data_IF_914304025134
#
_entry.id   IF_914304025134
#
_cell.length_a   1.000
_cell.length_b   1.000
_cell.length_c   1.000
_cell.angle_alpha   90.00
_cell.angle_beta   90.00
_cell.angle_gamma   90.00
#
_symmetry.space_group_name_H-M   'P 1'
#
loop_
_entity.id
_entity.type
_entity.pdbx_description
1 polymer ?
#
# COMPACT_ATOMS: atom_id res chain seq x y z
N UNK A 1 -14.49 15.64 -4.40
CA UNK A 1 -13.12 16.17 -4.06
C UNK A 1 -12.28 14.45 -4.00
N UNK A 2 -11.42 14.18 -4.28
CA UNK A 2 -10.88 12.32 -3.76
C UNK A 2 -9.39 12.64 -3.05
N UNK A 3 -9.25 12.50 -1.53
CA UNK A 3 -8.34 12.22 -1.02
C UNK A 3 -7.40 10.92 -1.01
N UNK A 4 -6.70 10.94 -1.22
CA UNK A 4 -5.60 9.78 -1.68
C UNK A 4 -4.02 9.85 -0.91
N UNK A 5 -3.81 8.76 -0.07
CA UNK A 5 -2.48 8.76 0.87
C UNK A 5 -1.74 7.63 0.43
N UNK A 6 -0.17 7.44 0.13
CA UNK A 6 0.37 6.99 -0.05
C UNK A 6 1.47 6.49 0.81
N UNK A 7 1.32 5.30 1.47
CA UNK A 7 2.41 4.87 2.30
C UNK A 7 3.28 3.75 2.04
N UNK A 8 4.76 4.06 2.69
CA UNK A 8 5.58 2.55 2.00
C UNK A 8 7.04 3.12 2.69
N UNK A 9 8.02 2.27 2.49
CA UNK A 9 9.69 2.60 2.57
C UNK A 9 10.09 3.13 1.72
N UNK A 10 10.74 4.23 1.72
CA UNK A 10 11.98 4.78 0.87
C UNK A 10 12.65 4.02 -0.42
N UNK A 11 12.68 4.08 -1.32
CA UNK A 11 13.06 3.03 -3.23
C UNK A 11 12.02 2.42 -3.63
N UNK A 12 10.62 2.27 -2.85
CA UNK A 12 9.13 1.74 -3.25
C UNK A 12 8.89 2.66 -4.15
N UNK A 13 9.02 3.52 -4.71
CA UNK A 13 8.37 4.14 -5.40
C UNK A 13 7.06 5.64 -4.88
N UNK A 14 6.76 5.01 -3.97
CA UNK A 14 6.12 6.15 -3.61
C UNK A 14 5.70 7.04 -4.34
N UNK A 15 6.82 7.98 -4.26
CA UNK A 15 6.50 9.78 -4.96
C UNK A 15 6.37 9.60 -6.60
N UNK A 16 6.69 8.63 -7.15
CA UNK A 16 6.34 8.15 -8.71
C UNK A 16 5.21 8.30 -8.83
N UNK A 17 4.48 6.77 -7.73
CA UNK A 17 3.33 6.56 -8.00
C UNK A 17 2.28 8.10 -7.52
N UNK A 18 2.78 9.02 -6.65
CA UNK A 18 1.97 10.35 -6.29
C UNK A 18 1.70 10.84 -7.71
N UNK A 19 3.25 11.01 -7.80
CA UNK A 19 3.21 12.12 -9.30
C UNK A 19 2.47 11.63 -10.48
N UNK A 20 2.28 9.96 -10.93
CA UNK A 20 1.39 9.28 -11.78
C UNK A 20 0.02 9.64 -11.47
N UNK A 21 -0.37 9.26 -10.25
CA UNK A 21 -1.89 9.65 -10.03
C UNK A 21 -2.49 11.34 -10.69
N UNK A 22 -1.51 12.07 -9.99
CA UNK A 22 -1.23 13.93 -10.28
C UNK A 22 -1.57 14.03 -11.78
N UNK A 23 -0.71 13.15 -12.33
CA UNK A 23 -0.49 13.46 -14.06
C UNK A 23 -2.06 12.69 -14.65
N UNK A 24 -2.51 11.82 -14.38
CA UNK A 24 -3.49 11.02 -14.64
C UNK A 24 -4.94 12.10 -14.59
N UNK A 25 -4.58 12.92 -13.24
CA UNK A 25 -5.78 13.61 -12.77
C UNK A 25 -5.27 15.17 -13.26
N UNK A 26 -4.85 15.71 -13.77
CA UNK A 26 -4.60 16.81 -14.67
C UNK A 26 -5.16 16.67 -15.85
N UNK A 27 -4.28 15.36 -16.54
CA UNK A 27 -4.93 15.29 -18.03
C UNK A 27 -6.17 14.69 -18.21
N UNK A 28 -6.98 14.99 -16.92
CA UNK A 28 -8.54 14.79 -17.00
C UNK A 28 -9.04 16.95 -16.82
N UNK A 29 -8.33 17.31 -16.40
CA UNK A 29 -8.72 18.89 -16.16
C UNK A 29 -8.79 19.03 -14.68
N UNK A 30 -8.40 17.79 -13.54
CA UNK A 30 -8.68 17.97 -12.18
C UNK A 30 -7.89 19.20 -11.56
N UNK A 31 -8.09 19.63 -10.83
CA UNK A 31 -7.15 20.44 -9.60
C UNK A 31 -6.57 19.61 -9.08
N UNK A 32 -5.25 19.60 -9.02
CA UNK A 32 -4.49 18.37 -8.40
C UNK A 32 -3.51 19.27 -6.79
N UNK A 33 -3.43 18.77 -5.98
CA UNK A 33 -2.61 19.25 -5.09
C UNK A 33 -1.38 17.53 -4.46
N UNK A 34 -0.32 18.06 -4.22
CA UNK A 34 0.72 17.14 -3.70
C UNK A 34 1.16 17.41 -3.05
N UNK A 35 1.96 16.55 -2.02
CA UNK A 35 2.59 16.77 -1.08
C UNK A 35 3.31 15.12 -0.25
N UNK A 36 4.75 15.38 -0.28
CA UNK A 36 5.25 14.33 0.39
C UNK A 36 6.41 14.70 1.08
N UNK A 37 6.59 13.62 2.38
CA UNK A 37 7.52 14.03 3.01
C UNK A 37 9.29 13.23 2.61
N UNK A 38 9.48 14.27 1.85
CA UNK A 38 11.67 14.21 1.33
C UNK A 38 12.21 14.34 2.16
N UNK A 39 13.99 13.30 2.24
CA UNK A 39 14.59 13.67 3.05
C UNK A 39 15.54 12.21 2.87
N UNK A 40 15.64 12.36 4.06
CA UNK A 40 16.01 11.21 5.06
C UNK A 40 15.36 10.03 4.80
N UNK A 41 14.35 9.96 4.61
CA UNK A 41 13.44 8.99 4.38
C UNK A 41 13.50 8.13 2.87
N UNK A 42 13.85 8.70 2.16
CA UNK A 42 14.46 8.39 0.85
C UNK A 42 15.34 7.04 0.97
N UNK A 43 16.59 6.95 2.20
CA UNK A 43 17.01 5.86 2.43
C UNK A 43 16.75 4.72 3.26
N UNK A 44 15.43 3.82 2.77
CA UNK A 44 15.03 3.08 4.03
C UNK A 44 13.63 3.41 5.07
N UNK A 45 13.86 4.67 4.91
CA UNK A 45 12.76 5.35 5.89
C UNK A 45 11.05 5.71 5.73
N UNK A 46 10.40 5.68 6.30
CA UNK A 46 8.97 5.51 6.63
C UNK A 46 8.61 7.18 5.14
N UNK A 47 7.72 6.75 4.09
CA UNK A 47 7.50 8.01 3.21
C UNK A 47 6.14 8.06 3.39
N UNK A 48 5.68 9.04 3.39
CA UNK A 48 4.05 9.54 3.03
C UNK A 48 4.03 10.50 2.06
N UNK A 49 3.13 10.09 1.44
CA UNK A 49 2.93 11.30 0.06
C UNK A 49 1.35 11.31 0.35
N UNK A 50 0.69 12.33 -0.21
CA UNK A 50 -1.11 13.04 -0.67
C UNK A 50 -0.97 13.47 -1.69
N UNK A 51 -2.27 13.06 -2.42
CA UNK A 51 -2.57 13.38 -3.71
C UNK A 51 -3.99 13.65 -3.28
N UNK A 52 -4.29 15.23 -3.54
CA UNK A 52 -5.89 15.83 -3.44
C UNK A 52 -6.14 15.94 -4.94
N UNK A 53 -7.16 15.45 -5.13
CA UNK A 53 -7.61 15.55 -7.06
C UNK A 53 -9.13 15.88 -6.66
N UNK A 54 -9.57 17.42 -7.37
CA UNK A 54 -10.61 17.96 -7.65
C UNK A 54 -11.65 17.14 -8.72
N UNK A 55 -12.64 16.28 -8.27
CA UNK A 55 -12.96 15.81 -9.31
C UNK A 55 -14.35 16.27 -9.96
N UNK A 56 -14.73 17.29 -9.26
CA UNK A 56 -15.65 18.35 -9.01
C UNK A 56 -16.20 19.46 -9.20
N UNK A 57 -14.55 19.79 -9.79
CA UNK A 57 -13.96 21.26 -9.74
C UNK A 57 -13.68 21.99 -8.06
N UNK A 58 -13.42 21.05 -7.91
CA UNK A 58 -12.89 21.73 -6.11
C UNK A 58 -11.39 22.01 -6.14
N UNK A 59 -10.74 22.72 -5.20
CA UNK A 59 -9.79 23.19 -5.24
C UNK A 59 -8.83 22.89 -3.76
N UNK A 60 -8.06 22.47 -3.97
CA UNK A 60 -7.56 22.01 -2.31
C UNK A 60 -6.76 22.92 -1.54
N UNK A 61 -7.44 23.41 -0.56
CA UNK A 61 -6.47 24.60 -0.26
C UNK A 61 -5.08 24.64 0.60
N UNK A 62 -5.32 23.41 1.30
CA UNK A 62 -3.70 22.62 1.66
C UNK A 62 -3.69 21.30 0.53
N UNK A 63 -2.28 20.85 0.39
CA UNK A 63 -1.85 19.77 0.05
C UNK A 63 -1.48 18.07 1.01
N UNK A 64 -1.72 18.82 2.26
CA UNK A 64 -2.10 17.84 3.44
C UNK A 64 -3.57 16.89 3.35
N UNK A 65 -3.76 15.96 3.85
CA UNK A 65 -4.86 15.09 3.92
C UNK A 65 -4.71 15.13 5.46
N UNK A 66 -5.87 15.18 6.12
CA UNK A 66 -6.38 15.44 7.24
C UNK A 66 -6.63 13.82 7.81
N UNK A 67 -6.28 13.58 9.32
CA UNK A 67 -6.34 12.14 9.99
C UNK A 67 -8.70 11.87 9.35
N UNK A 68 -8.94 11.07 9.41
CA UNK A 68 -10.27 10.26 9.14
C UNK A 68 -10.96 11.14 7.80
N UNK A 69 -9.78 11.64 7.06
CA UNK A 69 -10.37 11.95 5.84
C UNK A 69 -10.09 11.64 4.23
N UNK A 70 -9.47 10.27 4.10
CA UNK A 70 -8.74 10.19 3.27
C UNK A 70 -9.45 8.83 2.32
N UNK A 71 -10.03 8.62 1.61
CA UNK A 71 -11.04 8.40 0.60
C UNK A 71 -10.31 6.74 0.61
N UNK A 72 -8.78 6.70 0.22
CA UNK A 72 -8.02 5.67 -0.01
C UNK A 72 -6.50 5.57 0.34
N UNK A 73 -5.57 4.52 1.33
CA UNK A 73 -4.80 4.27 1.41
C UNK A 73 -3.74 3.27 0.83
N UNK A 74 -3.00 3.31 0.20
CA UNK A 74 -2.29 2.70 -0.59
C UNK A 74 -0.83 1.92 -0.13
N UNK A 75 -0.69 1.66 0.73
CA UNK A 75 0.34 0.78 0.90
C UNK A 75 1.53 0.11 0.90
N UNK A 76 2.89 0.69 0.49
CA UNK A 76 3.91 -0.38 0.09
C UNK A 76 4.29 -1.40 0.54
N UNK A 77 3.90 -1.10 2.25
CA UNK A 77 4.33 -2.30 3.30
C UNK A 77 3.31 -2.20 4.10
N UNK A 78 3.24 -3.13 4.68
CA UNK A 78 1.87 -3.70 5.66
C UNK A 78 1.94 -3.09 6.98
N UNK A 79 2.96 -2.50 7.36
CA UNK A 79 3.49 -1.79 8.93
C UNK A 79 2.93 -0.77 8.58
N UNK A 80 3.50 0.12 7.48
CA UNK A 80 3.15 1.44 7.15
C UNK A 80 1.51 1.46 7.04
N UNK A 81 0.90 0.35 6.37
CA UNK A 81 -0.41 0.55 6.47
C UNK A 81 -1.03 0.89 7.46
N UNK A 82 -0.53 -0.77 8.59
CA UNK A 82 -1.38 -0.55 9.83
C UNK A 82 -1.16 0.99 10.72
N UNK A 83 -0.03 1.45 10.29
CA UNK A 83 0.38 2.98 11.00
C UNK A 83 -0.40 4.27 10.65
N UNK A 84 -0.57 3.84 10.05
CA UNK A 84 -1.25 5.14 8.51
C UNK A 84 -2.78 4.73 9.15
N UNK A 85 -3.55 3.38 9.31
CA UNK A 85 -4.54 3.09 9.24
C UNK A 85 -5.87 4.25 9.12
N UNK A 86 -5.77 5.20 10.72
CA UNK A 86 -6.47 6.18 11.25
C UNK A 86 -6.21 7.33 9.88
N UNK A 87 -5.69 7.55 8.92
CA UNK A 87 -5.79 8.49 7.92
C UNK A 87 -6.88 8.14 6.90
N UNK A 88 -7.59 7.03 7.10
CA UNK A 88 -8.74 6.83 6.43
C UNK A 88 -10.33 7.09 6.89
N UNK A 89 -10.79 8.25 6.33
CA UNK A 89 -11.97 7.76 6.41
C UNK A 89 -12.86 6.63 6.65
N UNK A 90 -14.22 6.71 7.66
CA UNK A 90 -15.76 5.78 7.49
C UNK A 90 -15.65 4.95 6.40
N UNK A 91 -15.32 4.19 5.77
CA UNK A 91 -16.05 3.45 5.17
C UNK A 91 -14.58 3.93 3.69
N UNK A 92 -13.49 4.43 4.11
CA UNK A 92 -12.24 4.43 2.91
C UNK A 92 -11.87 2.81 2.76
N UNK A 93 -11.04 3.05 1.75
CA UNK A 93 -10.39 1.60 1.22
C UNK A 93 -8.90 1.95 1.03
N UNK A 94 -8.28 0.39 1.21
CA UNK A 94 -7.25 0.53 1.62
C UNK A 94 -6.64 -0.56 0.66
N UNK A 95 -5.45 -0.50 -0.42
CA UNK A 95 -4.43 -1.17 -1.00
C UNK A 95 -3.24 -1.31 -0.28
N UNK A 96 -3.17 -2.87 0.04
CA UNK A 96 -1.55 -3.57 0.59
C UNK A 96 -0.82 -4.16 0.11
N UNK A 97 0.57 -4.07 -0.14
CA UNK A 97 1.35 -5.21 -0.48
C UNK A 97 1.16 -6.03 0.42
N UNK A 98 1.37 -7.46 0.01
CA UNK A 98 1.36 -8.86 1.30
C UNK A 98 3.36 -8.86 1.87
N UNK A 99 4.62 -8.46 0.76
CA UNK A 99 5.44 -8.21 1.44
C UNK A 99 6.17 -7.48 2.42
N UNK A 100 6.71 -7.65 3.42
CA UNK A 100 7.27 -6.83 4.73
C UNK A 100 8.94 -6.37 3.65
N UNK A 101 8.80 -5.28 3.77
CA UNK A 101 9.77 -4.42 3.91
C UNK A 101 10.18 -3.37 4.59
N UNK A 102 10.97 -3.81 6.35
CA UNK A 102 10.69 -3.06 7.24
C UNK A 102 11.83 -1.61 6.71
N UNK A 103 11.56 -0.25 7.20
CA UNK A 103 12.00 0.53 7.93
C UNK A 103 13.48 0.16 8.45
N UNK A 104 14.16 0.87 8.17
CA UNK A 104 15.63 0.43 9.07
C UNK A 104 15.92 0.73 10.29
N UNK A 105 15.02 1.96 10.85
CA UNK A 105 14.50 2.31 12.49
C UNK A 105 13.75 0.92 12.53
N UNK A 106 13.07 0.32 12.28
CA UNK A 106 12.31 -1.34 12.48
C UNK A 106 13.05 -1.99 12.59
N UNK A 107 13.61 -2.28 11.49
CA UNK A 107 14.51 -3.46 11.28
C UNK A 107 15.81 -3.86 12.25
N UNK A 108 16.31 -2.53 13.15
CA UNK A 108 17.13 -2.07 14.30
C UNK A 108 16.54 -2.47 15.75
N UNK A 109 15.57 -2.21 15.52
CA UNK A 109 14.60 -2.32 17.02
C UNK A 109 14.86 -3.99 17.20
N UNK A 110 14.96 -4.51 18.85
CA UNK A 110 15.04 -5.47 19.36
C UNK A 110 14.06 -6.95 18.75
N UNK A 111 12.66 -6.18 18.37
CA UNK A 111 11.42 -7.08 18.17
C UNK A 111 11.07 -6.22 16.73
N UNK A 112 11.92 -6.93 15.79
CA UNK A 112 11.39 -6.86 13.89
C UNK A 112 9.66 -7.28 14.29
N UNK A 113 8.68 -6.50 13.45
CA UNK A 113 7.43 -6.93 13.22
C UNK A 113 7.12 -7.98 11.99
N UNK A 114 5.79 -9.35 12.15
CA UNK A 114 5.96 -9.91 11.30
C UNK A 114 4.69 -9.93 10.05
N UNK A 115 4.76 -9.79 8.60
CA UNK A 115 3.85 -9.71 7.84
C UNK A 115 2.95 -10.10 7.63
N UNK A 116 2.29 -11.19 8.57
CA UNK A 116 1.18 -11.78 8.51
C UNK A 116 0.77 -11.25 9.99
N UNK A 117 1.36 -10.63 10.97
CA UNK A 117 0.42 -10.49 11.92
C UNK A 117 0.16 -8.61 11.61
N UNK A 118 0.79 -8.18 10.60
CA UNK A 118 0.35 -6.54 10.46
C UNK A 118 -0.65 -6.97 9.38
N UNK A 119 -0.60 -7.67 8.53
CA UNK A 119 -2.06 -8.28 7.35
C UNK A 119 -2.82 -9.10 8.31
N UNK A 120 -2.99 -9.42 9.40
CA UNK A 120 -4.11 -9.88 10.21
C UNK A 120 -4.48 -8.50 10.75
N UNK A 121 -3.83 -7.86 11.71
CA UNK A 121 -4.00 -6.46 11.94
C UNK A 121 -4.86 -5.35 11.05
N UNK A 122 -4.51 -5.83 9.99
CA UNK A 122 -5.69 -4.91 9.01
C UNK A 122 -6.90 -5.83 8.70
N UNK A 123 -6.89 -7.02 7.89
CA UNK A 123 -7.90 -7.78 7.66
C UNK A 123 -8.88 -7.73 8.82
N UNK A 124 -8.88 -7.70 10.32
CA UNK A 124 -9.77 -7.15 11.61
C UNK A 124 -10.39 -6.10 11.52
N UNK A 125 -9.94 -5.21 10.87
CA UNK A 125 -10.25 -3.70 10.57
C UNK A 125 -11.26 -3.12 9.34
N UNK A 126 -11.21 -4.32 8.14
CA UNK A 126 -12.07 -4.45 7.38
C UNK A 126 -12.76 -5.02 7.63
N UNK A 127 -14.36 -4.65 6.65
CA UNK A 127 -15.86 -4.96 6.61
C UNK A 127 -15.37 -6.05 5.58
N UNK A 128 -14.35 -5.98 4.61
CA UNK A 128 -13.81 -6.76 3.04
C UNK A 128 -12.70 -6.90 2.96
N UNK A 129 -12.40 -8.09 2.35
CA UNK A 129 -10.80 -8.51 2.04
C UNK A 129 -10.78 -9.00 0.92
N UNK A 130 -10.32 -8.60 -0.20
CA UNK A 130 -9.90 -9.15 -1.55
C UNK A 130 -8.72 -9.47 -1.78
N UNK A 131 -8.11 -10.70 -1.78
CA UNK A 131 -7.28 -11.00 -2.17
C UNK A 131 -6.78 -11.08 -3.70
N UNK A 132 -5.49 -9.92 -4.17
CA UNK A 132 -4.93 -10.59 -5.29
C UNK A 132 -3.82 -10.98 -5.48
N UNK A 133 -3.72 -11.82 -6.97
CA UNK A 133 -3.23 -13.00 -7.36
C UNK A 133 -2.95 -14.27 -6.29
N UNK A 134 -3.86 -14.80 -5.46
CA UNK A 134 -3.93 -15.80 -4.37
C UNK A 134 -3.36 -16.60 -5.22
N UNK A 135 -1.65 -17.32 -4.77
CA UNK A 135 -1.42 -18.01 -5.16
C UNK A 135 -2.01 -19.58 -3.89
N UNK A 136 -2.69 -20.79 -4.56
CA UNK A 136 -3.22 -22.07 -3.85
C UNK A 136 -1.61 -22.31 -3.02
N UNK A 137 -2.05 -22.65 -2.00
CA UNK A 137 -1.17 -23.10 -1.10
C UNK A 137 -0.51 -24.29 -0.96
N UNK A 138 0.65 -24.83 -2.05
CA UNK A 138 1.60 -25.35 -2.22
C UNK A 138 1.25 -26.48 -0.89
N UNK A 139 0.72 -27.91 -1.64
CA UNK A 139 0.42 -28.88 -0.31
C UNK A 139 1.60 -29.25 0.43
N UNK A 140 1.19 -28.58 1.69
CA UNK A 140 2.48 -28.81 2.67
C UNK A 140 3.23 -30.55 2.59
N UNK A 141 4.42 -30.17 1.83
CA UNK A 141 5.55 -30.56 1.72
C UNK A 141 6.08 -31.36 3.41
N UNK A 142 5.48 -32.51 3.69
CA UNK A 142 5.44 -33.18 5.22
C UNK A 142 7.54 -32.77 5.74
N UNK A 143 7.55 -31.87 6.74
CA UNK A 143 8.26 -31.50 7.19
C UNK A 143 9.47 -33.24 8.00
N UNK A 144 9.72 -33.37 7.19
CA UNK A 144 11.28 -34.70 8.34
C UNK A 144 11.14 -33.99 9.92
N UNK A 145 10.66 -34.64 11.06
CA UNK A 145 11.07 -34.13 12.20
C UNK A 145 12.62 -34.27 12.48
N UNK A 146 13.14 -33.16 12.75
CA UNK A 146 14.73 -33.26 13.73
C UNK A 146 14.72 -31.45 14.66
N UNK A 147 14.58 -32.42 15.96
CA UNK A 147 15.77 -31.81 16.77
C UNK A 147 15.37 -30.77 17.44
N UNK A 148 14.51 -30.75 18.62
CA UNK A 148 13.95 -29.49 19.76
C UNK A 148 15.07 -29.43 19.96
N UNK A 149 15.42 -27.67 20.80
CA UNK A 149 15.55 -27.45 22.08
C UNK A 149 15.44 -25.70 22.27
N UNK A 150 14.25 -26.27 23.52
CA UNK A 150 13.77 -25.12 24.23
C UNK A 150 14.99 -24.58 25.21
N UNK A 151 14.56 -22.83 24.90
CA UNK A 151 15.16 -22.23 25.84
C UNK A 151 14.21 -21.30 26.48
N UNK A 152 13.66 -20.91 27.87
CA UNK A 152 12.65 -20.02 28.28
C UNK A 152 12.93 -18.78 28.26
N UNK A 153 12.09 -17.91 27.84
CA UNK A 153 12.59 -16.27 28.08
C UNK A 153 11.94 -16.03 30.04
N UNK A 154 13.43 -15.25 30.61
CA UNK A 154 13.71 -14.28 31.42
C UNK A 154 12.58 -12.89 31.35
N UNK A 155 11.82 -12.34 32.10
CA UNK A 155 10.88 -11.11 32.49
C UNK A 155 11.48 -10.10 32.38
N UNK A 156 10.59 -8.91 31.66
CA UNK A 156 10.44 -7.55 32.14
C UNK A 156 11.37 -6.64 31.51
N UNK A 157 10.59 -6.02 30.65
CA UNK A 157 10.89 -4.43 29.87
C UNK A 157 9.91 -3.61 29.25
N UNK A 158 8.87 -3.33 29.93
CA UNK A 158 7.50 -2.59 29.71
C UNK A 158 7.79 -1.99 28.57
N UNK A 159 7.91 -1.77 27.23
CA UNK A 159 7.67 -0.85 26.30
C UNK A 159 5.95 -0.31 25.83
N UNK A 160 5.58 0.57 26.24
CA UNK A 160 3.94 0.50 25.83
C UNK A 160 3.33 0.26 24.45
N UNK A 161 3.03 -1.23 24.31
CA UNK A 161 2.33 -1.47 22.81
C UNK A 161 0.89 -0.38 23.25
N UNK A 162 0.19 -0.20 22.00
CA UNK A 162 -1.08 0.60 22.10
C UNK A 162 -1.79 -0.51 22.38
N UNK A 163 -2.59 -0.12 23.77
CA UNK A 163 -3.22 -1.18 24.76
C UNK A 163 -4.35 -1.97 24.11
N UNK A 164 -4.21 -3.28 24.01
CA UNK A 164 -4.55 -4.56 23.34
C UNK A 164 -6.04 -4.44 24.14
N UNK A 165 -6.46 -4.09 24.75
CA UNK A 165 -7.65 -4.18 25.69
C UNK A 165 -9.09 -3.04 24.39
N UNK A 166 -8.44 -2.30 23.93
CA UNK A 166 -8.88 -1.39 23.15
C UNK A 166 -9.79 -2.25 21.70
N UNK A 167 -9.14 -3.06 21.25
CA UNK A 167 -9.57 -3.49 20.23
C UNK A 167 -10.61 -4.51 19.50
N UNK A 168 -12.06 -4.36 20.84
CA UNK A 168 -12.87 -4.78 21.41
C UNK A 168 -13.99 -4.00 20.76
N UNK A 169 -14.90 -3.69 19.54
CA UNK A 169 -16.02 -3.30 19.57
C UNK A 169 -15.98 -1.62 19.08
N UNK A 170 -14.46 -1.41 18.30
CA UNK A 170 -14.55 -0.98 16.86
C UNK A 170 -15.08 -0.89 15.84
N UNK A 171 -16.47 -0.14 15.07
CA UNK A 171 -16.89 -0.39 13.78
C UNK A 171 -16.18 -0.70 12.91
N UNK A 172 -15.95 -0.91 11.35
CA UNK A 172 -14.69 -1.76 10.83
C UNK A 172 -14.31 -0.27 10.37
N UNK A 173 -13.29 0.17 10.44
CA UNK A 173 -12.63 1.62 10.08
C UNK A 173 -12.01 1.10 8.34
N UNK A 174 -12.31 0.22 7.52
CA UNK A 174 -11.88 -0.20 6.21
C UNK A 174 -13.00 -0.41 5.66
N UNK A 175 -13.73 -0.25 4.63
CA UNK A 175 -14.57 -0.71 3.73
C UNK A 175 -14.38 -1.52 3.32
N UNK A 176 -13.27 -1.83 2.37
CA UNK A 176 -12.34 -2.90 1.41
C UNK A 176 -11.39 -2.49 2.06
N UNK A 177 -10.59 -4.26 2.35
CA UNK A 177 -9.10 -4.22 1.88
C UNK A 177 -8.89 -5.26 0.80
N UNK A 178 -7.92 -4.69 -0.09
CA UNK A 178 -7.04 -5.42 -1.15
C UNK A 178 -5.73 -5.68 -0.69
N UNK A 179 -5.49 -6.76 -0.46
CA UNK A 179 -4.10 -7.66 -0.57
C UNK A 179 -3.52 -8.01 -1.47
N UNK A 180 -2.44 -7.80 -1.58
CA UNK A 180 -1.72 -8.27 -3.33
C UNK A 180 -0.70 -8.27 -2.99
N UNK A 181 -0.60 -9.87 -3.39
CA UNK A 181 0.62 -10.85 -3.55
C UNK A 181 1.08 -10.41 -4.97
N UNK A 182 2.35 -9.20 -4.63
CA UNK A 182 2.80 -8.81 -5.65
C UNK A 182 4.10 -9.79 -6.39
N UNK A 183 4.77 -11.14 -5.77
CA UNK A 183 5.48 -11.87 -6.09
C UNK A 183 5.23 -12.20 -7.36
N UNK A 184 4.68 -13.07 -7.44
CA UNK A 184 4.20 -13.55 -8.74
C UNK A 184 4.25 -12.53 -10.36
N UNK A 185 3.61 -11.69 -9.60
CA UNK A 185 3.53 -10.94 -10.99
C UNK A 185 5.02 -9.60 -11.19
N UNK A 186 5.45 -9.85 -10.32
CA UNK A 186 6.36 -8.93 -10.39
C UNK A 186 7.81 -10.00 -10.93
N UNK A 187 8.04 -11.52 -10.33
CA UNK A 187 8.97 -12.39 -11.36
C UNK A 187 8.09 -12.64 -12.70
N UNK A 188 6.91 -12.90 -12.79
CA UNK A 188 6.40 -12.78 -13.83
C UNK A 188 6.87 -11.69 -15.02
N UNK A 189 7.25 -10.28 -14.53
CA UNK A 189 7.60 -9.16 -15.45
C UNK A 189 9.32 -9.06 -15.28
N UNK A 190 9.77 -9.94 -14.29
CA UNK A 190 11.58 -9.68 -14.45
C UNK A 190 11.85 -8.36 -13.46
N UNK A 191 11.12 -7.78 -12.95
CA UNK A 191 11.43 -6.29 -12.37
C UNK A 191 10.52 -5.84 -10.94
N UNK A 192 11.33 -6.03 -9.45
CA UNK A 192 10.70 -6.07 -8.81
C UNK A 192 10.58 -4.68 -8.63
N UNK A 193 10.49 -3.38 -9.56
CA UNK A 193 11.00 -2.03 -9.20
C UNK A 193 9.04 -1.06 -9.60
N UNK A 194 8.67 -2.21 -10.22
CA UNK A 194 7.25 -2.64 -11.10
C UNK A 194 6.21 -2.30 -9.69
N UNK A 195 6.09 -2.64 -8.23
CA UNK A 195 5.36 -2.67 -7.20
C UNK A 195 4.48 -1.33 -7.60
N UNK A 196 4.90 -0.36 -7.55
CA UNK A 196 4.35 0.57 -7.51
C UNK A 196 2.69 0.89 -9.00
N UNK A 197 3.04 0.20 -10.04
CA UNK A 197 2.40 -0.25 -10.80
C UNK A 197 1.55 -1.31 -10.32
N UNK A 198 1.76 -2.33 -9.77
CA UNK A 198 1.03 -3.37 -9.48
C UNK A 198 -0.42 -2.87 -8.39
N UNK A 199 0.50 -1.76 -7.27
CA UNK A 199 -0.55 -1.54 -6.25
C UNK A 199 -1.64 -0.59 -6.82
N UNK A 200 -0.94 0.66 -7.91
CA UNK A 200 -1.78 1.55 -8.81
C UNK A 200 -2.77 0.77 -9.73
N UNK A 201 -2.28 -0.25 -9.68
CA UNK A 201 -3.81 -0.99 -10.93
C UNK A 201 -4.38 -1.47 -10.05
N UNK A 202 -4.42 -1.53 -9.19
CA UNK A 202 -5.09 -2.80 -8.21
C UNK A 202 -5.88 -1.55 -7.82
N UNK A 203 -5.83 0.02 -7.29
CA UNK A 203 -6.42 1.12 -6.38
C UNK A 203 -7.01 1.59 -7.67
N UNK A 204 -7.15 1.92 -8.99
CA UNK A 204 -7.70 2.33 -10.19
C UNK A 204 -8.75 1.18 -10.15
N UNK A 205 -8.58 0.04 -10.13
CA UNK A 205 -9.64 -1.16 -10.71
C UNK A 205 -10.71 -0.77 -9.53
N UNK A 206 -10.22 -0.72 -8.14
CA UNK A 206 -10.71 -0.41 -6.64
C UNK A 206 -11.72 0.67 -7.10
N UNK A 207 -12.00 1.87 -8.59
CA UNK A 207 -12.70 2.50 -8.63
C UNK A 207 -13.33 4.15 -7.19
N UNK A 208 -12.66 3.47 -6.50
CA UNK A 208 -12.33 5.30 -5.52
C UNK A 208 -11.75 6.47 -6.12
N UNK A 209 -10.85 5.87 -6.91
CA UNK A 209 -9.98 7.24 -7.31
C UNK A 209 -10.65 7.98 -8.42
N UNK A 210 -11.88 7.68 -9.12
CA UNK A 210 -12.71 8.17 -10.49
C UNK A 210 -11.52 8.24 -11.40
N UNK A 211 -10.44 7.67 -11.68
CA UNK A 211 -9.77 7.09 -12.84
C UNK A 211 -10.04 6.02 -13.68
N UNK A 212 -9.91 5.71 -14.82
CA UNK A 212 -10.31 4.50 -15.56
C UNK A 212 -8.51 4.05 -16.13
N UNK A 213 -8.47 2.64 -16.11
CA UNK A 213 -7.23 2.12 -16.65
C UNK A 213 -6.41 2.69 -17.65
N UNK A 214 -7.41 2.75 -18.96
CA UNK A 214 -6.47 3.92 -19.59
C UNK A 214 -6.28 5.13 -19.52
N UNK A 215 -6.50 5.95 -18.21
CA UNK A 215 -5.73 7.54 -18.54
C UNK A 215 -4.83 6.88 -17.43
N UNK A 216 -4.67 5.94 -16.64
CA UNK A 216 -3.43 5.36 -15.43
C UNK A 216 -2.39 4.59 -16.78
N UNK A 217 -2.63 4.00 -17.95
CA UNK A 217 -1.51 3.78 -18.32
C UNK A 217 -0.90 5.02 -19.31
N UNK A 218 -2.01 5.97 -19.88
CA UNK A 218 -1.36 7.18 -20.52
C UNK A 218 -0.60 7.80 -19.31
N UNK A 219 -1.52 8.21 -18.12
CA UNK A 219 -0.06 8.91 -17.05
C UNK A 219 1.21 8.44 -17.02
N UNK A 220 0.86 6.86 -16.75
CA UNK A 220 2.38 6.01 -16.30
C UNK A 220 3.52 5.81 -17.94
N UNK A 221 2.77 6.17 -18.86
CA UNK A 221 3.50 6.65 -20.22
C UNK A 221 4.28 7.87 -20.46
N UNK A 222 3.49 8.94 -19.40
CA UNK A 222 3.94 9.84 -19.54
C UNK A 222 5.14 10.46 -18.63
N UNK A 223 4.99 9.67 -17.40
CA UNK A 223 5.77 9.73 -15.92
C UNK A 223 7.09 8.86 -16.36
N UNK A 224 7.01 7.60 -16.76
CA UNK A 224 8.08 6.93 -16.88
C UNK A 224 9.19 6.78 -18.11
N UNK A 225 10.79 6.67 -17.85
CA UNK A 225 11.48 6.77 -19.21
C UNK A 225 10.97 5.73 -20.35
N UNK A 226 10.92 6.27 -21.41
CA UNK A 226 10.99 5.93 -22.62
C UNK A 226 11.24 4.40 -22.61
N UNK A 227 12.80 4.05 -21.67
CA UNK A 227 13.03 2.55 -21.87
C UNK A 227 12.54 1.53 -20.99
N UNK A 228 11.63 2.05 -20.03
CA UNK A 228 10.83 1.71 -19.00
C UNK A 228 9.17 1.44 -19.24
N UNK A 229 8.72 2.42 -20.46
CA UNK A 229 6.97 2.13 -20.80
C UNK A 229 6.47 0.96 -21.07
N UNK A 230 7.48 -0.09 -21.74
CA UNK A 230 6.53 -1.45 -22.24
C UNK A 230 6.26 -2.36 -21.06
N UNK A 231 7.33 -2.29 -20.36
CA UNK A 231 7.33 -3.04 -18.75
C UNK A 231 6.48 -2.53 -17.83
N UNK A 232 6.42 -1.42 -18.11
CA UNK A 232 4.92 -0.68 -16.74
C UNK A 232 3.67 -1.18 -17.44
N UNK A 233 3.63 -0.79 -18.85
CA UNK A 233 2.11 -1.06 -19.30
C UNK A 233 2.43 -2.34 -19.31
N UNK A 234 2.88 -3.65 -19.88
CA UNK A 234 2.83 -4.60 -19.58
C UNK A 234 2.39 -5.43 -17.86
N UNK A 235 2.67 -4.89 -16.88
CA UNK A 235 2.48 -4.83 -15.70
C UNK A 235 0.93 -4.75 -15.18
N UNK A 236 0.75 -2.95 -15.75
CA UNK A 236 -1.23 -2.94 -15.79
C UNK A 236 -1.63 -4.20 -16.59
N UNK A 237 -1.62 -4.22 -17.34
CA UNK A 237 -2.00 -5.49 -18.21
C UNK A 237 -1.81 -6.96 -17.42
N UNK A 238 -1.38 -7.30 -17.18
CA UNK A 238 -1.04 -8.49 -16.38
C UNK A 238 -1.56 -8.18 -15.09
N UNK A 239 -1.72 -7.21 -14.45
CA UNK A 239 -3.01 -6.93 -13.31
C UNK A 239 -4.16 -6.91 -13.76
N UNK A 240 -4.32 -6.47 -14.79
CA UNK A 240 -6.00 -6.06 -14.73
C UNK A 240 -6.24 -7.57 -15.77
N UNK A 241 -5.52 -8.46 -15.89
CA UNK A 241 -6.13 -9.57 -16.30
C UNK A 241 -6.40 -10.40 -14.94
N UNK A 242 -5.92 -10.20 -14.24
CA UNK A 242 -6.14 -10.64 -12.91
C UNK A 242 -7.31 -10.01 -11.48
N UNK A 243 -8.02 -8.99 -12.29
CA UNK A 243 -8.49 -8.64 -11.61
C UNK A 243 -10.10 -8.59 -12.22
N UNK A 244 -9.97 -9.44 -13.63
CA UNK A 244 -11.23 -9.33 -14.78
C UNK A 244 -11.91 -11.21 -14.21
#
# INVERSE_FOLDING_TARGET
MKNIVLTGIGGQGTVLAAKTLAQAAQARGWHVRTAETIGMAQRGGSVVSHVRMGDCGEQAAAPLVSEGCADMLIAFEPGEGVRMARILRPGGVMVTASRVVQPVTASLSKEPYEASAMLEALRVKAACVKEVARVEPEPACEERQGGASCINPTDSGSFLMPDQKSAQEAAPSISTLYVVNEAPILDRIGNARTLNIVLLTVAVHAGVLGLTLQEFKDAVAACVKPRFKDMNLATIDAVEALLA
#
